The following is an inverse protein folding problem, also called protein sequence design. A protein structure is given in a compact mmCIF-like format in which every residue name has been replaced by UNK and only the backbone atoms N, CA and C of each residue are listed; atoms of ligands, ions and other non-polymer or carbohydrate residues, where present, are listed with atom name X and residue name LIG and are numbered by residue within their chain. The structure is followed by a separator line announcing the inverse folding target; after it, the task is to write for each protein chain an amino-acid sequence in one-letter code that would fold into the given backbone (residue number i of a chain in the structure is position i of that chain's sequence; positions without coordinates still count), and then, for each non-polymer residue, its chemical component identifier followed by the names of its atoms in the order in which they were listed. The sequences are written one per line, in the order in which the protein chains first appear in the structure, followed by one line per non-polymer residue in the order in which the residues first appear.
data_IF_688395886758
#
_entry.id   IF_688395886758
#
_cell.length_a   1.000
_cell.length_b   1.000
_cell.length_c   1.000
_cell.angle_alpha   90.00
_cell.angle_beta   90.00
_cell.angle_gamma   90.00
#
_symmetry.space_group_name_H-M   'P 1'
#
loop_
_entity.id
_entity.type
_entity.pdbx_description
1 polymer ?
#
# COMPACT_ATOMS: atom_id res chain seq x y z
N UNK A 1 9.76 47.10 52.23
CA UNK A 1 9.91 46.71 50.37
C UNK A 1 9.65 45.66 50.30
N UNK A 2 8.40 44.33 50.02
CA UNK A 2 8.26 42.71 50.19
C UNK A 2 8.33 42.36 49.18
N UNK A 3 9.19 41.82 48.23
CA UNK A 3 9.12 41.32 47.48
C UNK A 3 8.35 39.58 47.25
N UNK A 4 7.57 39.46 46.74
CA UNK A 4 6.81 38.32 46.56
C UNK A 4 6.83 37.70 45.52
N UNK A 5 7.57 36.34 45.93
CA UNK A 5 8.21 35.56 44.28
C UNK A 5 6.69 34.62 44.30
N UNK A 6 6.49 34.78 43.05
CA UNK A 6 5.11 34.11 42.55
C UNK A 6 5.60 32.75 41.87
N UNK A 7 5.50 31.77 42.82
CA UNK A 7 5.88 30.66 41.86
C UNK A 7 4.81 29.43 40.84
N UNK A 8 5.30 29.71 39.41
CA UNK A 8 4.57 29.42 38.57
C UNK A 8 4.54 27.68 38.53
N UNK A 9 3.67 26.98 39.00
CA UNK A 9 3.76 25.56 38.85
C UNK A 9 3.09 25.08 37.35
N UNK A 10 4.06 24.80 36.91
CA UNK A 10 3.93 24.24 35.36
C UNK A 10 3.53 22.52 35.39
N UNK A 11 2.12 22.32 35.66
CA UNK A 11 1.76 21.22 35.44
C UNK A 11 2.27 20.04 33.82
N UNK A 12 2.72 19.10 34.04
CA UNK A 12 3.63 18.63 32.55
C UNK A 12 2.53 17.86 32.63
N UNK A 13 1.40 17.77 31.98
CA UNK A 13 0.53 16.68 31.45
C UNK A 13 0.81 15.67 30.63
N UNK A 14 1.33 14.63 31.07
CA UNK A 14 2.02 13.20 30.53
C UNK A 14 0.88 12.87 30.25
N UNK A 15 0.95 13.13 28.57
CA UNK A 15 -0.38 12.37 27.69
C UNK A 15 0.36 11.91 27.35
N UNK A 16 -0.23 10.40 28.08
CA UNK A 16 0.17 8.70 27.68
C UNK A 16 -0.36 8.35 25.98
N UNK A 17 0.04 9.02 25.23
CA UNK A 17 0.09 7.71 24.22
C UNK A 17 0.29 6.59 24.15
N UNK A 18 -1.19 5.91 23.76
CA UNK A 18 -1.51 5.12 23.67
C UNK A 18 -0.55 4.12 22.29
N UNK A 19 0.80 3.77 22.35
CA UNK A 19 1.51 3.22 21.34
C UNK A 19 0.41 2.04 21.25
N UNK A 20 -0.06 1.49 19.94
CA UNK A 20 -0.74 0.51 19.63
C UNK A 20 0.20 -0.70 19.64
N UNK A 21 0.19 -1.91 20.47
CA UNK A 21 0.58 -2.86 20.58
C UNK A 21 1.00 -4.40 18.96
N UNK A 22 2.16 -3.60 18.39
CA UNK A 22 2.50 -4.65 17.05
C UNK A 22 2.23 -5.50 16.74
N UNK A 23 2.24 -6.65 18.02
CA UNK A 23 1.16 -8.19 18.13
C UNK A 23 0.27 -8.00 17.60
N UNK A 24 -0.62 -7.09 18.42
CA UNK A 24 -2.17 -7.24 18.45
C UNK A 24 -2.35 -6.24 17.11
N UNK A 25 -1.87 -5.59 16.52
CA UNK A 25 -1.94 -4.68 15.23
C UNK A 25 -1.63 -6.01 14.24
N UNK A 26 -0.47 -6.21 14.10
CA UNK A 26 -0.36 -7.26 13.20
C UNK A 26 -1.89 -8.89 13.42
N UNK A 27 -2.20 -9.16 14.18
CA UNK A 27 -3.10 -10.17 14.38
C UNK A 27 -4.40 -9.60 14.35
N UNK A 28 -4.62 -8.28 13.77
CA UNK A 28 -6.26 -8.03 13.46
C UNK A 28 -5.61 -7.64 11.91
N UNK A 29 -4.88 -7.39 11.47
CA UNK A 29 -4.31 -7.30 9.82
C UNK A 29 -4.21 -8.69 9.60
N UNK A 30 -4.03 -9.76 9.74
CA UNK A 30 -4.20 -10.96 9.48
C UNK A 30 -5.48 -11.54 9.39
N UNK A 31 -6.17 -11.55 10.60
CA UNK A 31 -7.41 -11.56 10.63
C UNK A 31 -8.03 -11.04 9.07
N UNK A 32 -8.17 -9.63 8.86
CA UNK A 32 -8.43 -8.81 8.22
C UNK A 32 -8.14 -9.86 6.56
N UNK A 33 -7.13 -10.06 6.59
CA UNK A 33 -6.61 -10.68 5.29
C UNK A 33 -7.08 -12.01 5.13
N UNK A 34 -7.26 -13.30 5.88
CA UNK A 34 -7.38 -14.32 6.57
C UNK A 34 -8.97 -14.44 6.07
N UNK A 35 -9.85 -13.54 6.80
CA UNK A 35 -11.33 -13.76 7.61
C UNK A 35 -12.26 -13.13 6.72
N UNK A 36 -11.78 -11.81 6.31
CA UNK A 36 -12.82 -10.51 5.97
C UNK A 36 -12.46 -10.36 4.51
N UNK A 37 -11.07 -9.80 4.25
CA UNK A 37 -11.06 -10.02 2.62
C UNK A 37 -11.55 -10.87 1.41
N UNK A 38 -11.36 -12.10 1.67
CA UNK A 38 -11.77 -12.90 0.91
C UNK A 38 -13.34 -13.20 0.88
N UNK A 39 -14.26 -12.86 1.63
CA UNK A 39 -15.35 -12.55 1.33
C UNK A 39 -16.10 -11.65 1.06
N UNK A 40 -15.32 -10.60 1.36
CA UNK A 40 -15.96 -9.19 0.57
C UNK A 40 -15.43 -9.15 -0.86
N UNK A 41 -14.02 -9.90 -1.92
CA UNK A 41 -13.89 -9.71 -2.88
C UNK A 41 -14.96 -11.15 -3.71
N UNK A 42 -14.99 -11.86 -2.99
CA UNK A 42 -15.86 -12.97 -3.08
C UNK A 42 -17.68 -12.61 -3.37
N UNK A 43 -18.28 -11.92 -2.42
CA UNK A 43 -19.49 -12.18 -2.46
C UNK A 43 -19.85 -10.27 -2.64
N UNK A 44 -19.18 -9.68 -2.61
CA UNK A 44 -19.29 -8.02 -2.69
C UNK A 44 -18.90 -6.98 -3.66
N UNK A 45 -17.45 -7.31 -4.13
CA UNK A 45 -16.97 -6.49 -5.21
C UNK A 45 -18.03 -6.55 -6.55
N UNK A 46 -18.25 -8.01 -6.96
CA UNK A 46 -18.91 -7.37 -8.42
C UNK A 46 -19.91 -6.22 -8.39
N UNK A 47 -20.20 -5.70 -7.27
CA UNK A 47 -21.45 -4.50 -7.05
C UNK A 47 -20.48 -3.53 -6.39
N UNK A 48 -20.19 -3.45 -5.45
CA UNK A 48 -19.66 -2.34 -4.52
C UNK A 48 -17.50 -2.33 -4.96
N UNK A 49 -17.43 -2.41 -5.87
CA UNK A 49 -16.01 -2.23 -5.59
C UNK A 49 -15.57 -0.89 -7.24
N UNK A 50 -14.48 -0.64 -7.33
CA UNK A 50 -14.36 0.43 -8.50
C UNK A 50 -14.20 0.14 -9.63
N UNK A 51 -13.90 -1.21 -9.65
CA UNK A 51 -14.15 -2.16 -11.16
C UNK A 51 -15.72 -2.54 -11.59
N UNK A 52 -16.42 -2.18 -10.46
CA UNK A 52 -17.61 -2.89 -11.09
C UNK A 52 -18.08 -1.98 -12.09
N UNK A 53 -19.29 -2.49 -12.90
CA UNK A 53 -19.87 -1.91 -14.04
C UNK A 53 -20.48 -0.75 -13.42
N UNK A 54 -21.35 -0.90 -12.78
CA UNK A 54 -22.19 0.02 -11.80
C UNK A 54 -22.35 0.10 -10.04
N UNK A 55 -21.68 1.48 -9.27
CA UNK A 55 -21.13 1.05 -7.85
C UNK A 55 -22.79 0.95 -7.27
N UNK A 56 -23.27 0.07 -7.00
CA UNK A 56 -24.71 -0.05 -6.37
C UNK A 56 -24.76 0.77 -4.86
N UNK A 57 -26.13 1.67 -4.82
CA UNK A 57 -25.68 2.35 -3.62
C UNK A 57 -25.06 3.51 -3.40
N UNK A 58 -23.74 3.84 -4.39
CA UNK A 58 -22.78 4.30 -4.02
C UNK A 58 -21.63 4.03 -2.88
N UNK A 59 -22.02 3.01 -2.55
CA UNK A 59 -21.39 2.10 -1.83
C UNK A 59 -19.86 1.75 -2.57
N UNK A 60 -19.02 1.34 -1.54
CA UNK A 60 -17.19 1.44 -2.35
C UNK A 60 -16.55 0.39 -1.07
N UNK A 61 -16.56 -1.45 -1.04
CA UNK A 61 -16.16 -2.21 -0.02
C UNK A 61 -14.65 -2.47 -0.38
N UNK A 62 -14.17 -2.62 -1.47
CA UNK A 62 -12.82 -2.42 -2.05
C UNK A 62 -11.64 -1.49 -1.23
N UNK A 63 -11.92 -0.87 -0.28
CA UNK A 63 -10.92 -0.02 0.47
C UNK A 63 -11.50 0.70 1.66
N UNK A 64 -10.86 0.43 2.90
CA UNK A 64 -11.02 1.05 4.20
C UNK A 64 -11.98 2.50 4.08
N UNK A 65 -11.81 3.41 2.92
CA UNK A 65 -11.85 4.78 2.97
C UNK A 65 -13.67 4.03 2.45
N UNK A 66 -14.02 3.45 1.29
CA UNK A 66 -15.37 3.57 1.18
C UNK A 66 -16.14 2.77 2.15
N UNK A 67 -15.96 1.71 3.15
CA UNK A 67 -16.57 1.01 4.03
C UNK A 67 -16.82 2.01 5.12
N UNK A 68 -15.97 3.21 6.09
CA UNK A 68 -16.04 4.05 6.31
C UNK A 68 -16.99 5.39 5.96
N UNK A 69 -16.89 5.68 4.65
CA UNK A 69 -17.73 6.87 4.04
C UNK A 69 -18.99 5.90 3.98
N UNK A 70 -19.27 4.89 3.21
CA UNK A 70 -20.22 4.08 2.94
C UNK A 70 -20.93 4.45 1.47
N UNK A 71 -22.49 4.46 1.77
CA UNK A 71 -23.16 4.75 0.66
C UNK A 71 -24.37 5.75 0.69
N UNK A 72 -25.19 5.32 -0.09
CA UNK A 72 -26.49 6.34 0.10
C UNK A 72 -27.13 6.69 1.03
N UNK A 73 -27.48 5.84 1.86
CA UNK A 73 -27.88 5.51 3.63
C UNK A 73 -26.36 5.83 4.44
N UNK A 74 -25.93 5.52 4.42
CA UNK A 74 -24.70 5.78 5.40
C UNK A 74 -23.57 4.87 5.48
N UNK A 75 -22.85 4.87 6.77
CA UNK A 75 -21.38 4.41 6.65
C UNK A 75 -22.14 2.94 6.71
N UNK A 76 -21.39 2.27 5.85
CA UNK A 76 -21.26 1.06 5.93
C UNK A 76 -20.68 0.13 7.19
N UNK A 77 -19.36 0.63 7.63
CA UNK A 77 -18.77 0.26 9.20
C UNK A 77 -18.30 1.52 10.11
N UNK A 78 -18.85 1.72 10.92
CA UNK A 78 -18.37 2.31 12.25
C UNK A 78 -17.36 1.37 13.42
N UNK A 79 -16.13 1.75 13.21
CA UNK A 79 -15.69 0.76 14.09
C UNK A 79 -15.53 0.94 15.11
N UNK A 80 -15.43 -0.18 15.87
CA UNK A 80 -16.54 -0.51 17.66
C UNK A 80 -17.84 -0.44 17.33
N UNK A 81 -18.60 -0.10 16.54
CA UNK A 81 -19.77 0.07 16.28
C UNK A 81 -20.75 -1.03 16.07
N UNK A 82 -21.20 -1.57 15.94
CA UNK A 82 -22.11 -2.93 15.80
C UNK A 82 -23.47 -2.35 14.97
N UNK A 83 -23.91 -1.05 15.96
CA UNK A 83 -25.25 -1.11 15.50
C UNK A 83 -25.42 0.30 14.38
N UNK A 84 -24.39 0.68 14.47
CA UNK A 84 -24.15 1.96 13.51
C UNK A 84 -23.67 1.65 12.41
N UNK A 85 -22.87 -0.02 12.07
CA UNK A 85 -22.69 -0.68 10.99
C UNK A 85 -23.87 -0.96 10.29
N UNK A 86 -24.15 -0.14 9.25
CA UNK A 86 -25.03 -0.53 7.98
C UNK A 86 -24.55 -2.11 7.68
N UNK A 87 -23.20 -2.48 7.55
CA UNK A 87 -22.92 -3.63 6.91
C UNK A 87 -23.41 -4.81 7.87
N UNK A 88 -23.58 -5.11 9.03
CA UNK A 88 -24.03 -6.02 9.90
C UNK A 88 -25.49 -6.07 9.59
N UNK A 89 -26.15 -5.20 9.57
CA UNK A 89 -27.91 -5.23 9.29
C UNK A 89 -28.15 -5.93 7.87
N UNK A 90 -27.26 -5.21 7.07
CA UNK A 90 -27.39 -5.92 5.08
C UNK A 90 -27.06 -7.56 5.12
N UNK A 91 -25.69 -8.08 6.21
CA UNK A 91 -25.46 -9.28 6.41
C UNK A 91 -26.31 -9.95 6.88
N UNK A 92 -26.93 -9.54 8.06
CA UNK A 92 -28.06 -10.04 8.96
C UNK A 92 -29.39 -10.20 8.20
N UNK A 93 -29.60 -9.54 6.83
CA UNK A 93 -30.93 -9.50 5.96
C UNK A 93 -31.87 -8.87 6.90
N UNK A 94 -31.21 -7.89 7.76
CA UNK A 94 -31.89 -7.25 8.52
C UNK A 94 -32.06 -5.60 8.16
N UNK A 95 -33.25 -5.33 7.24
CA UNK A 95 -33.73 -4.33 5.82
C UNK A 95 -33.33 -4.07 4.56
N UNK A 96 -31.61 -4.66 4.37
CA UNK A 96 -30.67 -4.98 3.79
C UNK A 96 -30.85 -6.08 3.31
N UNK A 97 -30.70 -7.21 2.17
CA UNK A 97 -30.99 -8.22 1.76
C UNK A 97 -29.03 -8.18 0.95
N UNK A 98 -28.22 -8.63 1.94
CA UNK A 98 -27.03 -8.56 1.33
C UNK A 98 -26.07 -9.63 1.61
N UNK A 99 -25.87 -10.57 1.09
CA UNK A 99 -25.39 -10.52 -0.21
C UNK A 99 -26.82 -11.33 -1.15
N UNK A 100 -27.23 -10.68 -2.40
CA UNK A 100 -28.26 -10.80 -2.87
C UNK A 100 -28.73 -12.30 -3.10
N UNK A 101 -27.41 -13.14 -3.35
CA UNK A 101 -27.20 -14.45 -3.65
C UNK A 101 -27.99 -15.32 -2.01
N UNK A 102 -27.97 -15.06 -1.00
CA UNK A 102 -28.38 -15.71 0.08
C UNK A 102 -27.19 -15.15 0.88
N UNK A 103 -28.15 -15.36 2.59
CA UNK A 103 -27.72 -14.58 3.15
C UNK A 103 -25.76 -16.01 3.49
N UNK A 104 -25.39 -15.13 4.48
CA UNK A 104 -23.54 -15.95 4.51
C UNK A 104 -24.15 -16.72 5.89
N UNK A 105 -23.40 -17.60 6.01
CA UNK A 105 -23.15 -18.72 7.20
C UNK A 105 -23.10 -17.65 8.32
N UNK A 106 -23.32 -17.98 9.52
CA UNK A 106 -23.77 -17.38 11.01
C UNK A 106 -22.09 -17.00 11.67
N UNK A 107 -21.43 -18.27 11.14
CA UNK A 107 -19.75 -17.90 11.84
C UNK A 107 -19.29 -17.02 10.57
N UNK A 108 -19.23 -16.53 9.32
CA UNK A 108 -18.87 -15.64 9.04
C UNK A 108 -19.57 -14.16 8.95
N UNK A 109 -20.83 -14.15 9.45
CA UNK A 109 -21.47 -13.02 10.30
C UNK A 109 -20.66 -12.45 11.51
N UNK A 110 -20.39 -13.55 12.18
CA UNK A 110 -19.64 -13.03 13.70
C UNK A 110 -18.61 -13.06 13.44
N UNK A 111 -17.15 -13.34 12.03
CA UNK A 111 -16.29 -12.88 11.96
C UNK A 111 -16.11 -11.68 11.45
N UNK A 112 -17.00 -10.77 10.86
CA UNK A 112 -17.51 -9.41 10.20
C UNK A 112 -17.68 -9.06 11.67
N UNK A 113 -18.52 -9.29 12.72
CA UNK A 113 -19.00 -8.51 13.86
C UNK A 113 -17.89 -8.26 14.54
N UNK A 114 -16.89 -9.23 14.95
CA UNK A 114 -15.54 -9.38 15.58
C UNK A 114 -14.76 -7.99 14.92
N UNK A 115 -14.47 -8.49 13.44
CA UNK A 115 -13.39 -7.36 12.85
C UNK A 115 -13.95 -6.08 13.15
N UNK A 116 -14.99 -5.61 13.26
CA UNK A 116 -15.54 -4.25 13.32
C UNK A 116 -15.89 -3.90 15.19
N UNK A 117 -15.77 -4.81 15.51
CA UNK A 117 -15.61 -4.67 17.25
C UNK A 117 -14.43 -4.36 17.43
N UNK A 118 -13.33 -5.33 17.14
CA UNK A 118 -11.64 -4.86 17.24
C UNK A 118 -11.39 -3.44 16.32
N UNK A 119 -11.87 -2.94 15.86
CA UNK A 119 -11.91 -1.54 15.37
C UNK A 119 -11.79 -1.75 14.16
N UNK A 120 -11.90 -2.51 13.38
CA UNK A 120 -12.20 -2.49 11.87
C UNK A 120 -10.86 -2.54 10.97
N UNK A 121 -10.11 -2.70 11.37
CA UNK A 121 -8.50 -2.90 10.59
C UNK A 121 -8.35 -3.25 9.65
N UNK A 122 -8.10 -2.58 8.35
CA UNK A 122 -8.61 -2.87 6.90
C UNK A 122 -6.91 -1.35 6.65
N UNK A 123 -5.93 -2.30 5.76
CA UNK A 123 -4.75 -1.79 5.33
C UNK A 123 -4.96 -1.35 3.84
N UNK A 124 -5.97 -1.73 3.30
CA UNK A 124 -6.39 -1.45 2.05
C UNK A 124 -6.02 0.36 1.74
N UNK A 125 -5.34 1.03 1.03
CA UNK A 125 -5.87 2.49 0.58
C UNK A 125 -6.87 2.45 -0.34
N UNK A 126 -7.66 3.48 -0.40
CA UNK A 126 -8.31 3.85 -1.38
C UNK A 126 -7.86 3.36 -2.98
N UNK A 127 -7.67 2.60 -3.42
CA UNK A 127 -7.97 2.35 -4.87
C UNK A 127 -8.28 3.86 -5.69
N UNK A 128 -7.41 4.34 -6.25
CA UNK A 128 -7.58 5.26 -7.28
C UNK A 128 -8.68 5.28 -7.84
N UNK A 129 -9.64 6.15 -8.46
CA UNK A 129 -10.33 5.58 -9.83
C UNK A 129 -9.82 5.10 -10.48
N UNK A 130 -10.00 4.08 -10.86
CA UNK A 130 -9.89 3.70 -12.19
C UNK A 130 -10.14 4.46 -13.38
N UNK A 131 -9.77 5.29 -13.53
CA UNK A 131 -9.71 6.48 -14.91
C UNK A 131 -9.61 5.36 -15.40
N UNK A 132 -10.87 5.18 -16.37
CA UNK A 132 -10.51 4.26 -17.78
C UNK A 132 -9.30 4.29 -18.37
N UNK A 133 -8.53 3.03 -18.27
CA UNK A 133 -6.98 3.30 -19.09
C UNK A 133 -7.10 3.87 -20.21
N UNK A 134 -6.43 5.10 -20.43
CA UNK A 134 -6.23 5.80 -21.79
C UNK A 134 -6.06 4.59 -22.50
N UNK A 135 -6.58 4.57 -23.78
CA UNK A 135 -6.59 3.58 -24.71
C UNK A 135 -5.09 4.14 -24.68
N UNK A 136 -4.22 2.62 -24.77
CA UNK A 136 -2.94 2.22 -25.11
C UNK A 136 -2.59 2.58 -26.49
N UNK A 137 -1.88 3.93 -26.45
CA UNK A 137 -1.42 4.39 -27.64
C UNK A 137 -0.30 3.54 -28.24
N UNK A 138 -0.10 2.75 -29.00
CA UNK A 138 0.63 1.73 -29.81
C UNK A 138 1.90 2.72 -30.70
N UNK A 139 1.89 3.97 -31.28
CA UNK A 139 2.50 4.45 -31.66
C UNK A 139 3.60 5.60 -30.92
N UNK A 140 2.89 5.71 -29.77
CA UNK A 140 3.69 6.14 -28.34
C UNK A 140 4.94 4.89 -28.13
N UNK A 141 3.81 4.43 -27.65
CA UNK A 141 4.63 2.96 -27.14
C UNK A 141 5.88 2.85 -27.83
N UNK A 142 6.05 2.80 -29.66
CA UNK A 142 7.17 2.18 -30.28
C UNK A 142 7.81 3.05 -30.40
N UNK A 143 7.66 4.55 -29.64
CA UNK A 143 9.13 5.34 -29.73
C UNK A 143 9.76 5.32 -28.21
N UNK A 144 9.15 4.23 -27.77
CA UNK A 144 10.04 3.76 -25.94
C UNK A 144 11.55 3.45 -26.51
N UNK A 145 12.27 3.82 -25.36
CA UNK A 145 13.59 3.56 -26.01
C UNK A 145 14.12 1.87 -26.19
N UNK A 146 13.53 1.53 -25.57
CA UNK A 146 13.35 -0.41 -25.42
C UNK A 146 12.96 -0.77 -26.69
N UNK A 147 12.07 -0.17 -27.54
CA UNK A 147 11.55 -0.76 -29.12
C UNK A 147 12.45 0.05 -29.97
N UNK A 148 13.30 0.98 -29.83
CA UNK A 148 14.11 1.76 -31.21
C UNK A 148 15.36 0.35 -31.30
N UNK A 149 15.32 0.72 -32.43
CA UNK A 149 16.88 0.24 -32.98
C UNK A 149 17.82 0.29 -32.19
N UNK A 150 19.13 -0.68 -31.75
CA UNK A 150 20.37 -0.30 -31.25
C UNK A 150 21.20 0.62 -32.23
N UNK A 151 21.68 1.71 -30.96
CA UNK A 151 22.59 2.13 -31.85
C UNK A 151 23.60 2.29 -30.73
N UNK A 152 24.93 2.38 -31.61
CA UNK A 152 26.31 2.24 -30.97
C UNK A 152 26.38 3.82 -29.92
N UNK A 153 26.68 4.03 -28.85
CA UNK A 153 26.44 5.14 -27.99
C UNK A 153 27.96 5.80 -28.27
N UNK A 154 28.04 7.48 -28.49
CA UNK A 154 29.96 7.89 -28.30
C UNK A 154 30.10 7.26 -27.15
N UNK A 155 31.42 6.88 -26.74
CA UNK A 155 32.24 6.49 -25.53
C UNK A 155 32.25 7.70 -25.41
N UNK A 156 32.25 7.90 -23.73
CA UNK A 156 32.51 9.20 -22.81
C UNK A 156 34.01 9.34 -22.70
N UNK A 157 34.54 10.62 -22.89
CA UNK A 157 35.57 11.05 -22.57
C UNK A 157 35.59 10.77 -21.06
N UNK A 158 36.51 10.20 -20.34
CA UNK A 158 37.22 10.41 -18.96
C UNK A 158 38.26 11.03 -18.56
N UNK A 159 38.11 11.48 -17.41
CA UNK A 159 39.99 12.16 -16.59
C UNK A 159 41.08 10.75 -16.68
N UNK A 160 40.37 10.11 -15.51
CA UNK A 160 41.36 9.00 -15.71
C UNK A 160 41.70 7.90 -16.76
N UNK A 161 42.22 7.93 -17.92
CA UNK A 161 42.61 7.14 -19.27
C UNK A 161 43.35 5.71 -18.60
N UNK A 162 43.39 5.79 -17.99
CA UNK A 162 44.66 4.29 -17.37
C UNK A 162 43.35 3.35 -16.33
N UNK A 163 42.09 3.71 -16.14
CA UNK A 163 41.54 2.92 -15.02
C UNK A 163 40.54 1.93 -16.15
N UNK A 164 40.03 2.73 -17.17
CA UNK A 164 39.05 1.59 -17.83
C UNK A 164 40.00 0.54 -18.86
N UNK A 165 39.29 -0.55 -18.75
CA UNK A 165 39.57 -1.66 -19.97
C UNK A 165 39.00 -2.02 -21.11
N UNK A 166 38.08 -1.47 -20.68
CA UNK A 166 36.62 -1.66 -21.98
C UNK A 166 36.24 -0.23 -22.50
N UNK A 167 35.18 -0.64 -23.09
CA UNK A 167 34.19 0.67 -23.35
C UNK A 167 33.26 1.09 -22.86
N UNK A 168 32.94 0.01 -21.88
CA UNK A 168 31.79 -0.21 -20.62
C UNK A 168 32.46 0.19 -19.46
N UNK A 169 33.48 0.29 -19.05
CA UNK A 169 34.71 0.66 -17.96
C UNK A 169 34.86 2.56 -18.05
N UNK A 170 34.54 3.19 -19.77
CA UNK A 170 34.68 4.48 -19.69
C UNK A 170 33.14 4.99 -19.72
N UNK A 171 32.11 4.20 -19.67
CA UNK A 171 30.39 4.80 -18.99
C UNK A 171 30.60 4.95 -17.28
N UNK A 172 31.41 3.62 -17.12
CA UNK A 172 30.70 3.33 -15.57
C UNK A 172 31.73 4.32 -15.32
N UNK A 173 32.78 5.30 -15.80
CA UNK A 173 34.46 5.83 -14.80
C UNK A 173 33.63 7.52 -15.04
N UNK A 174 32.73 7.70 -16.09
CA UNK A 174 32.32 9.16 -16.64
C UNK A 174 31.36 9.05 -15.77
N UNK A 175 30.15 8.12 -15.26
CA UNK A 175 29.41 8.34 -13.93
C UNK A 175 29.78 8.68 -13.10
N UNK A 176 30.89 7.47 -12.21
CA UNK A 176 31.71 7.96 -11.01
C UNK A 176 32.26 9.54 -10.86
N UNK A 177 32.85 10.07 -12.26
CA UNK A 177 33.30 11.14 -11.96
C UNK A 177 32.53 12.23 -12.12
N UNK A 178 31.56 12.01 -12.47
CA UNK A 178 30.29 13.32 -12.36
C UNK A 178 29.49 12.71 -10.82
N UNK A 179 29.43 11.85 -10.48
CA UNK A 179 29.36 11.84 -9.20
C UNK A 179 30.51 12.77 -7.74
N UNK A 180 31.63 12.33 -8.68
CA UNK A 180 32.64 12.93 -7.61
C UNK A 180 33.25 11.81 -6.95
N UNK A 181 32.79 10.93 -7.54
CA UNK A 181 33.45 9.42 -6.85
C UNK A 181 34.78 8.73 -7.59
N UNK A 182 35.45 8.05 -7.09
CA UNK A 182 36.70 7.47 -7.62
C UNK A 182 36.41 5.93 -7.63
N UNK A 183 36.88 4.81 -8.72
CA UNK A 183 37.06 3.78 -8.56
C UNK A 183 37.12 3.06 -7.52
N UNK A 184 36.84 1.82 -6.72
CA UNK A 184 37.07 1.11 -6.05
C UNK A 184 38.20 0.50 -5.74
N UNK A 185 39.34 -0.09 -5.19
CA UNK A 185 40.22 -1.11 -5.30
C UNK A 185 39.65 -2.52 -6.17
N UNK A 186 40.74 -3.41 -6.77
CA UNK A 186 40.45 -4.53 -7.55
C UNK A 186 40.29 -5.20 -6.62
N UNK A 187 39.15 -6.25 -6.64
CA UNK A 187 38.41 -7.18 -5.75
C UNK A 187 39.56 -8.15 -5.70
N UNK A 188 40.11 -8.95 -4.27
CA UNK A 188 40.95 -10.38 -4.56
C UNK A 188 40.03 -11.25 -5.16
N UNK A 189 41.36 -12.58 -5.55
CA UNK A 189 40.40 -13.42 -6.17
C UNK A 189 39.80 -14.32 -5.19
N UNK A 190 39.91 -14.33 -3.97
CA UNK A 190 38.87 -14.86 -3.37
C UNK A 190 37.14 -14.43 -3.68
N UNK A 191 37.13 -13.41 -3.63
CA UNK A 191 36.23 -12.55 -3.97
C UNK A 191 35.70 -12.64 -4.88
N UNK A 192 36.17 -12.47 -6.12
CA UNK A 192 35.64 -12.78 -7.66
C UNK A 192 34.95 -14.21 -7.29
N UNK A 193 35.74 -15.54 -7.04
CA UNK A 193 35.61 -16.83 -7.02
C UNK A 193 34.30 -16.90 -6.51
N UNK A 194 34.01 -16.12 -5.21
CA UNK A 194 32.86 -16.61 -4.04
C UNK A 194 31.54 -15.75 -4.96
N UNK A 195 31.73 -14.85 -5.73
CA UNK A 195 30.54 -13.86 -6.50
C UNK A 195 30.70 -14.88 -7.45
N UNK A 196 31.26 -15.56 -8.20
CA UNK A 196 30.42 -16.30 -8.89
C UNK A 196 29.89 -17.49 -8.83
N UNK A 197 30.16 -18.39 -7.44
CA UNK A 197 29.20 -19.21 -6.95
C UNK A 197 27.86 -18.68 -6.92
N UNK A 198 27.66 -17.70 -6.59
CA UNK A 198 26.03 -16.66 -6.44
C UNK A 198 25.59 -16.61 -7.09
N UNK A 199 26.06 -15.87 -8.22
CA UNK A 199 26.22 -15.71 -9.56
C UNK A 199 25.29 -16.98 -10.77
N UNK A 200 26.23 -18.03 -10.60
CA UNK A 200 26.00 -18.92 -11.12
C UNK A 200 25.38 -20.62 -10.29
#
# INVERSE_FOLDING_TARGET
MRHGILSITILLGMGSAWAANPVVERQRLDFFESKIRPILVKHCYECHAAASKTIRGKLRVDSRKGLLKGGETGPAVVPGDLKESLLISALKHDGFEMPPKGKLAPEVIADFEKWIQDGATDPRRATKEVTKSKPIDIEAGRKHWAYQPLQAPAIPKVKSTSWPSNHIDHFVLAGLESARLQPGADAKKIVLVRRLYFDL
#
